data_IF_571180475413
#
_entry.id   IF_571180475413
#
_cell.length_a   1.000
_cell.length_b   1.000
_cell.length_c   1.000
_cell.angle_alpha   90.00
_cell.angle_beta   90.00
_cell.angle_gamma   90.00
#
_symmetry.space_group_name_H-M   'P 1'
#
loop_
_entity.id
_entity.type
_entity.pdbx_description
1 polymer ?
#
# COMPACT_ATOMS: atom_id res chain seq x y z
N UNK A 1 -0.98 8.86 12.01
CA UNK A 1 -1.03 7.89 11.52
C UNK A 1 -0.58 6.81 12.37
N UNK A 2 -1.55 6.01 13.32
CA UNK A 2 -1.41 5.25 14.12
C UNK A 2 -1.73 3.71 13.06
N UNK A 3 -0.42 2.93 13.57
CA UNK A 3 -0.91 1.24 12.49
C UNK A 3 -1.27 0.71 13.52
N UNK A 4 -1.72 -0.76 13.11
CA UNK A 4 -2.14 -2.05 13.52
C UNK A 4 -0.79 -2.66 13.04
N UNK A 5 -0.63 -4.09 14.02
CA UNK A 5 0.09 -5.20 13.75
C UNK A 5 -0.74 -5.91 12.23
N UNK A 6 -0.07 -6.41 11.37
CA UNK A 6 0.00 -6.43 10.20
C UNK A 6 -0.62 -7.72 9.76
N UNK A 7 -1.61 -8.13 8.84
CA UNK A 7 -2.02 -9.08 8.52
C UNK A 7 -2.40 -9.64 7.39
N UNK A 8 -2.26 -10.49 6.58
CA UNK A 8 -2.14 -11.01 5.02
C UNK A 8 -3.64 -10.33 4.83
N UNK A 9 -4.93 -10.99 5.69
CA UNK A 9 -6.35 -10.31 5.07
C UNK A 9 -6.58 -8.87 4.91
N UNK A 10 -5.79 -7.76 5.72
CA UNK A 10 -5.96 -6.90 5.30
C UNK A 10 -5.91 -6.45 4.04
N UNK A 11 -4.94 -6.89 3.08
CA UNK A 11 -5.15 -6.15 1.95
C UNK A 11 -6.04 -6.17 0.78
N UNK A 12 -6.19 -7.92 1.21
CA UNK A 12 -7.29 -8.28 0.81
C UNK A 12 -8.38 -7.32 0.90
N UNK A 13 -9.02 -6.43 2.13
CA UNK A 13 -9.80 -5.32 2.71
C UNK A 13 -9.52 -4.36 2.37
N UNK A 14 -8.73 -4.13 1.49
CA UNK A 14 -8.80 -2.74 0.83
C UNK A 14 -7.40 -2.11 1.96
N UNK A 15 -6.73 -2.36 2.61
CA UNK A 15 -5.69 -1.82 3.92
C UNK A 15 -4.53 -1.99 2.99
N UNK A 16 -3.71 -0.69 3.60
CA UNK A 16 -2.26 -0.64 3.00
C UNK A 16 -1.32 -0.16 4.16
N UNK A 17 -0.58 -0.69 4.29
CA UNK A 17 0.90 -0.42 5.29
C UNK A 17 1.11 1.72 5.17
N UNK A 18 0.87 1.93 6.09
CA UNK A 18 1.86 3.30 5.93
C UNK A 18 3.17 3.10 5.26
N UNK A 19 3.31 2.99 4.10
CA UNK A 19 4.44 3.30 2.92
C UNK A 19 5.78 4.24 3.72
N UNK A 20 5.36 5.63 4.45
CA UNK A 20 6.70 6.50 5.02
C UNK A 20 7.50 5.49 6.05
N UNK A 21 6.72 4.66 6.78
CA UNK A 21 7.33 3.52 8.16
C UNK A 21 7.60 2.55 7.64
N UNK A 22 8.02 1.74 6.50
CA UNK A 22 7.50 0.74 5.89
C UNK A 22 9.26 0.75 5.49
N UNK A 23 10.07 -0.25 6.39
CA UNK A 23 11.29 -0.64 6.28
C UNK A 23 12.01 -2.44 5.88
N UNK A 24 12.61 -2.31 4.88
CA UNK A 24 12.78 -3.97 3.98
C UNK A 24 14.44 -3.95 4.26
N UNK A 25 14.80 -5.20 4.94
CA UNK A 25 16.04 -5.83 4.72
C UNK A 25 16.61 -5.49 3.32
N UNK A 26 18.03 -5.29 3.09
CA UNK A 26 18.45 -5.26 2.09
C UNK A 26 18.67 -7.27 1.39
N UNK A 27 18.49 -7.86 2.01
CA UNK A 27 18.23 -9.36 1.70
C UNK A 27 16.87 -9.66 1.19
N UNK A 28 16.03 -8.84 1.17
CA UNK A 28 14.49 -9.08 1.05
C UNK A 28 14.69 -8.33 -0.54
N UNK A 29 15.01 -7.18 -0.78
CA UNK A 29 15.36 -6.70 -2.23
C UNK A 29 15.87 -7.83 -3.21
N UNK A 30 17.27 -8.01 -2.84
CA UNK A 30 17.80 -8.70 -3.60
C UNK A 30 17.47 -10.11 -3.49
N UNK A 31 16.95 -10.71 -2.26
CA UNK A 31 16.02 -12.31 -3.18
C UNK A 31 14.45 -11.73 -3.77
N UNK A 32 13.73 -10.54 -3.64
CA UNK A 32 12.49 -10.65 -4.48
C UNK A 32 12.78 -10.07 -5.27
N UNK A 33 13.28 -8.77 -5.72
CA UNK A 33 13.63 -7.47 -6.68
C UNK A 33 13.40 -6.00 -5.99
N UNK A 34 13.67 -5.44 -7.10
CA UNK A 34 13.53 -4.01 -6.50
C UNK A 34 12.32 -3.68 -6.96
N UNK A 35 11.63 -1.79 -6.48
CA UNK A 35 10.59 -1.32 -7.22
C UNK A 35 10.25 -1.60 -8.74
N UNK A 36 8.78 -2.06 -8.83
CA UNK A 36 8.27 -2.01 -10.03
C UNK A 36 7.84 -0.75 -10.71
N UNK A 37 9.05 0.36 -11.31
CA UNK A 37 8.61 1.42 -12.05
C UNK A 37 7.77 1.63 -13.16
N UNK A 38 7.33 0.58 -13.96
CA UNK A 38 6.22 0.51 -14.62
C UNK A 38 4.83 0.23 -13.98
N UNK A 39 4.65 0.48 -12.81
CA UNK A 39 3.61 0.92 -12.17
C UNK A 39 3.14 2.63 -11.63
N UNK A 40 4.36 2.96 -11.72
CA UNK A 40 4.06 4.51 -11.35
C UNK A 40 4.25 4.51 -9.93
N UNK A 41 2.61 5.56 -10.02
CA UNK A 41 2.22 5.98 -8.23
C UNK A 41 2.10 4.63 -7.51
N UNK A 42 2.17 3.55 -7.74
CA UNK A 42 1.41 2.09 -7.35
C UNK A 42 3.36 1.02 -7.37
N UNK A 43 3.90 1.84 -7.27
CA UNK A 43 5.17 0.94 -7.43
C UNK A 43 5.70 0.44 -5.87
N UNK A 44 5.27 1.22 -4.61
CA UNK A 44 5.19 1.45 -3.85
C UNK A 44 4.19 0.25 -2.89
N UNK A 45 3.27 0.41 -3.66
CA UNK A 45 1.93 -0.90 -3.46
C UNK A 45 2.03 -1.96 -3.80
N UNK A 46 2.74 -2.04 -5.00
CA UNK A 46 3.32 -2.82 -5.50
C UNK A 46 4.11 -4.05 -4.65
N UNK A 47 5.32 -3.44 -4.20
CA UNK A 47 6.43 -3.77 -3.91
C UNK A 47 5.53 -4.49 -2.29
N UNK A 48 4.66 -4.01 -1.51
CA UNK A 48 4.34 -4.45 -0.34
C UNK A 48 3.56 -5.72 -0.92
N UNK A 49 2.43 -5.79 -1.73
CA UNK A 49 1.90 -6.52 -1.93
C UNK A 49 2.91 -7.98 -2.06
N UNK A 50 3.54 -8.07 -3.21
CA UNK A 50 4.70 -8.75 -3.44
C UNK A 50 5.32 -9.23 -2.19
N UNK A 51 5.78 -8.74 -1.15
CA UNK A 51 6.72 -9.00 -0.09
C UNK A 51 5.88 -9.56 1.01
N UNK A 52 4.84 -8.89 1.24
CA UNK A 52 3.83 -9.56 2.33
C UNK A 52 2.86 -10.52 2.00
N UNK A 53 2.10 -10.17 0.95
CA UNK A 53 1.51 -11.18 0.43
C UNK A 53 1.70 -12.41 -0.40
N UNK A 54 2.28 -12.25 -1.60
CA UNK A 54 2.82 -12.83 -2.57
C UNK A 54 4.13 -13.93 -1.39
N UNK A 55 4.85 -12.96 -0.64
CA UNK A 55 6.13 -14.07 -0.38
C UNK A 55 6.17 -14.06 1.50
N UNK A 56 5.00 -13.65 1.72
CA UNK A 56 4.46 -13.74 3.43
C UNK A 56 6.28 -13.62 4.56
N UNK A 57 7.11 -12.41 3.84
CA UNK A 57 8.03 -12.08 4.31
C UNK A 57 8.05 -11.87 6.67
N UNK A 58 8.75 -12.21 6.92
CA UNK A 58 8.69 -11.99 8.63
C UNK A 58 8.54 -10.66 9.14
N UNK A 59 7.75 -10.42 9.06
CA UNK A 59 7.26 -8.72 9.51
C UNK A 59 6.75 -8.63 11.19
N UNK A 60 7.63 -7.68 12.12
CA UNK A 60 7.54 -6.61 13.16
C UNK A 60 6.80 -5.77 13.03
N UNK A 61 5.68 -5.26 13.64
CA UNK A 61 5.37 -3.94 14.06
C UNK A 61 6.17 -2.98 14.99
N UNK A 62 6.43 -2.11 14.81
CA UNK A 62 7.15 -1.19 16.32
C UNK A 62 6.18 -0.10 16.28
N UNK A 63 5.08 -0.27 17.63
CA UNK A 63 4.50 0.70 18.11
C UNK A 63 5.01 2.42 18.36
N UNK A 64 5.78 2.92 17.79
CA UNK A 64 6.45 4.28 17.82
C UNK A 64 5.89 4.90 16.56
N UNK A 65 5.66 6.56 16.69
CA UNK A 65 5.92 7.69 15.97
C UNK A 65 6.98 7.63 15.19
N UNK A 66 7.29 6.88 14.38
CA UNK A 66 8.40 7.17 13.12
C UNK A 66 8.37 8.62 12.21
N UNK A 67 7.76 8.67 11.49
CA UNK A 67 7.51 9.63 10.87
C UNK A 67 6.06 10.22 10.85
N UNK A 68 6.17 11.44 10.26
CA UNK A 68 4.90 12.29 10.28
C UNK A 68 4.80 13.11 8.95
N UNK A 69 4.15 12.16 7.78
CA UNK A 69 3.88 12.66 6.76
C UNK A 69 2.94 13.84 6.72
N UNK A 70 3.20 14.74 5.80
CA UNK A 70 2.35 15.91 5.58
C UNK A 70 1.58 15.64 4.07
N UNK A 71 0.54 16.41 4.77
CA UNK A 71 -0.64 16.56 3.27
C UNK A 71 -0.46 17.20 2.18
N UNK A 72 -0.28 16.47 1.07
CA UNK A 72 -0.39 17.45 0.21
C UNK A 72 0.22 16.97 -1.20
N UNK A 73 0.55 15.20 -1.22
CA UNK A 73 1.20 14.15 -2.40
C UNK A 73 0.23 14.56 -3.79
N UNK A 74 0.79 14.25 -4.72
CA UNK A 74 0.45 14.33 -6.29
C UNK A 74 -0.40 13.45 -6.74
N UNK A 75 -0.83 12.31 -6.04
CA UNK A 75 -1.85 11.58 -6.33
C UNK A 75 -3.41 11.88 -5.43
N UNK A 76 -3.35 13.19 -5.06
CA UNK A 76 -4.85 13.96 -4.59
C UNK A 76 -4.70 14.59 -5.95
N UNK A 77 -4.47 15.50 -6.81
CA UNK A 77 -4.04 16.56 -7.78
C UNK A 77 -5.53 16.37 -8.70
N UNK A 78 -6.04 15.33 -9.08
CA UNK A 78 -6.43 14.90 -10.14
C UNK A 78 -7.91 14.06 -10.44
N UNK A 79 -8.57 13.81 -10.71
CA UNK A 79 -9.88 12.32 -10.60
C UNK A 79 -9.14 11.51 -11.70
N UNK A 80 -8.09 11.89 -12.56
CA UNK A 80 -7.39 11.39 -13.61
C UNK A 80 -6.17 10.60 -13.24
N UNK A 81 -5.74 11.27 -12.08
CA UNK A 81 -4.84 10.54 -11.83
C UNK A 81 -5.05 9.12 -10.41
N UNK A 82 -6.21 9.77 -9.80
CA UNK A 82 -7.14 8.65 -9.04
C UNK A 82 -7.19 7.02 -10.18
N UNK A 83 -7.80 7.52 -11.06
CA UNK A 83 -8.04 6.31 -12.36
C UNK A 83 -7.00 5.85 -12.58
N UNK A 84 -5.86 6.22 -13.03
CA UNK A 84 -4.94 5.97 -13.34
C UNK A 84 -3.93 4.92 -12.01
N UNK A 85 -4.08 5.52 -11.03
CA UNK A 85 -3.55 5.06 -9.69
C UNK A 85 -4.21 3.69 -9.59
N UNK A 86 -5.80 3.43 -9.47
CA UNK A 86 -6.61 2.22 -8.99
C UNK A 86 -6.18 1.23 -10.34
N UNK A 87 -6.13 1.69 -11.63
CA UNK A 87 -5.27 0.70 -12.70
C UNK A 87 -4.00 0.01 -12.13
N UNK A 88 -3.41 0.71 -12.03
CA UNK A 88 -1.56 0.78 -11.63
C UNK A 88 -2.04 -0.73 -10.63
N UNK A 89 -2.96 -0.02 -9.33
CA UNK A 89 -3.18 -1.18 -8.26
C UNK A 89 -3.56 -2.01 -8.73
N UNK A 90 -4.68 -2.27 -9.99
CA UNK A 90 -4.94 -3.28 -10.00
C UNK A 90 -3.43 -4.51 -10.85
N UNK A 91 -3.36 -3.83 -11.74
CA UNK A 91 -1.66 -4.47 -12.16
C UNK A 91 -0.47 -5.20 -11.08
N UNK A 92 -0.82 -4.44 -10.02
CA UNK A 92 0.14 -4.97 -9.51
C UNK A 92 -0.45 -6.29 -9.05
N UNK A 93 -2.15 -6.58 -8.86
CA UNK A 93 -2.25 -8.00 -8.40
C UNK A 93 -1.87 -8.44 -9.68
N UNK A 94 -2.27 -8.67 -10.80
CA UNK A 94 -1.82 -8.98 -11.74
C UNK A 94 -0.42 -9.64 -12.08
N UNK A 95 0.44 -8.55 -11.80
CA UNK A 95 2.03 -9.01 -11.98
C UNK A 95 2.56 -9.55 -11.03
N UNK A 96 1.97 -9.91 -9.95
CA UNK A 96 2.33 -11.10 -8.67
C UNK A 96 1.22 -12.39 -8.68
N UNK A 97 0.57 -12.80 -9.61
CA UNK A 97 -0.22 -13.82 -9.63
C UNK A 97 -1.57 -13.61 -8.72
N UNK A 98 -1.76 -12.88 -8.17
CA UNK A 98 -3.04 -12.46 -6.94
C UNK A 98 -4.17 -12.25 -7.12
N UNK A 99 -5.03 -12.75 -7.01
CA UNK A 99 -6.37 -12.50 -7.25
C UNK A 99 -6.79 -11.89 -6.08
N UNK A 100 -7.40 -10.13 -6.13
CA UNK A 100 -8.18 -8.89 -5.20
C UNK A 100 -9.87 -10.05 -4.83
N UNK A 101 -10.03 -9.69 -3.79
CA UNK A 101 -11.82 -9.73 -3.94
C UNK A 101 -12.31 -8.80 -4.84
N UNK A 102 -13.74 -8.64 -5.51
CA UNK A 102 -14.37 -7.69 -6.02
C UNK A 102 -14.47 -6.24 -6.12
N UNK A 103 -14.38 -5.86 -4.27
CA UNK A 103 -14.24 -5.15 -3.57
C UNK A 103 -12.90 -4.58 -3.18
N UNK A 104 -12.00 -5.41 -3.19
CA UNK A 104 -10.76 -4.62 -2.58
C UNK A 104 -10.38 -3.36 -2.88
N UNK A 105 -10.14 -3.18 -4.52
CA UNK A 105 -9.86 -1.98 -5.00
C UNK A 105 -10.84 -0.73 -4.64
N UNK A 106 -12.02 -1.00 -4.66
CA UNK A 106 -13.10 -0.05 -4.34
C UNK A 106 -12.67 0.10 -2.97
N UNK A 107 -13.11 -0.45 -1.76
CA UNK A 107 -12.41 -0.18 -0.14
C UNK A 107 -11.27 0.58 -0.01
N UNK A 108 -9.85 0.30 -1.06
CA UNK A 108 -8.69 1.56 -0.32
C UNK A 108 -8.91 2.93 -0.77
N UNK A 109 -9.53 3.36 -1.76
CA UNK A 109 -9.94 4.87 -1.49
C UNK A 109 -10.56 4.87 -0.36
N UNK A 110 -11.56 4.67 -0.45
CA UNK A 110 -13.21 4.62 0.74
C UNK A 110 -12.49 4.67 2.33
N UNK A 111 -11.90 3.81 2.23
CA UNK A 111 -10.61 3.94 4.04
C UNK A 111 -10.12 5.29 4.25
N UNK A 112 -9.33 5.54 2.84
CA UNK A 112 -8.81 6.92 3.27
C UNK A 112 -9.62 7.81 2.93
N UNK A 113 -10.60 8.22 2.86
CA UNK A 113 -11.62 9.25 2.99
C UNK A 113 -12.18 8.84 4.27
N UNK A 114 -12.41 7.92 4.67
CA UNK A 114 -12.52 8.09 6.18
C UNK A 114 -11.57 8.77 7.06
N UNK A 115 -9.89 8.29 6.92
CA UNK A 115 -9.56 9.12 7.31
C UNK A 115 -9.14 10.89 7.45
N UNK A 116 -10.07 11.21 6.42
CA UNK A 116 -9.90 12.24 6.33
C UNK A 116 -11.12 13.24 7.36
N UNK A 117 -12.54 12.52 7.33
CA UNK A 117 -13.57 12.94 8.10
C UNK A 117 -13.21 12.44 9.53
N UNK A 118 -12.50 11.59 10.26
CA UNK A 118 -12.12 11.42 11.50
C UNK A 118 -11.70 11.59 11.79
N UNK A 119 -10.11 12.45 11.02
CA UNK A 119 -9.34 13.46 11.91
C UNK A 119 -9.73 14.75 11.84
N UNK A 120 -10.88 15.63 12.18
CA UNK A 120 -10.95 16.57 12.70
C UNK A 120 -10.88 16.90 14.19
N UNK A 121 -10.15 17.10 14.47
CA UNK A 121 -10.42 17.84 16.26
C UNK A 121 -9.68 16.80 17.01
#
# INVERSE_FOLDING_TARGET
MRSISYGVRQFYWGWMPPHPTFFVRRSVYERYGLFNLDLGSAADYELMLRFLVRHRITTAYIPEILVKMRTGGMSNASLKNRLLANRNDRLAWEVNGLKPYPWTLYLKPLRKVGQYIFNKC
#
